data_IF_738345985238
#
_entry.id   IF_738345985238
#
_cell.length_a   1.000
_cell.length_b   1.000
_cell.length_c   1.000
_cell.angle_alpha   90.00
_cell.angle_beta   90.00
_cell.angle_gamma   90.00
#
_symmetry.space_group_name_H-M   'P 1'
#
loop_
_entity.id
_entity.type
_entity.pdbx_description
1 polymer ?
#
# COMPACT_ATOMS: atom_id res chain seq x y z
N UNK A 1 -4.09 -6.00 -25.07
CA UNK A 1 -4.52 -5.53 -26.81
C UNK A 1 -4.54 -4.19 -26.86
N UNK A 2 -3.43 -3.28 -27.17
CA UNK A 2 -2.99 -2.21 -27.53
C UNK A 2 -3.91 -1.50 -29.15
N UNK A 3 -5.15 -0.79 -28.41
CA UNK A 3 -5.60 0.16 -29.79
C UNK A 3 -4.58 1.12 -30.18
N UNK A 4 -4.15 1.17 -31.55
CA UNK A 4 -3.45 2.55 -31.56
C UNK A 4 -4.46 3.17 -31.56
N UNK A 5 -4.00 4.70 -31.20
CA UNK A 5 -5.47 5.78 -30.76
C UNK A 5 -5.71 6.38 -29.88
N UNK A 6 -5.84 5.16 -29.16
CA UNK A 6 -7.16 4.83 -27.91
C UNK A 6 -6.27 5.85 -26.74
N UNK A 7 -4.37 4.93 -26.88
CA UNK A 7 -3.65 6.21 -25.80
C UNK A 7 -3.59 7.32 -25.91
N UNK A 8 -3.48 7.66 -27.44
CA UNK A 8 -3.71 9.67 -27.55
C UNK A 8 -4.97 9.75 -27.44
N UNK A 9 -6.37 9.53 -27.49
CA UNK A 9 -7.63 9.97 -26.99
C UNK A 9 -7.61 9.78 -25.63
N UNK A 10 -7.12 9.14 -24.78
CA UNK A 10 -6.78 9.07 -23.27
C UNK A 10 -6.43 10.69 -23.21
N UNK A 11 -4.86 10.85 -23.38
CA UNK A 11 -4.17 11.48 -23.45
C UNK A 11 -4.86 13.12 -23.81
N UNK A 12 -5.58 13.23 -25.06
CA UNK A 12 -6.27 14.37 -25.36
C UNK A 12 -7.34 14.72 -23.64
N UNK A 13 -8.21 13.97 -23.97
CA UNK A 13 -8.81 13.80 -22.76
C UNK A 13 -9.01 14.39 -21.16
N UNK A 14 -7.85 13.77 -20.81
CA UNK A 14 -7.16 14.09 -19.61
C UNK A 14 -6.41 15.74 -20.31
N UNK A 15 -6.00 15.85 -21.07
CA UNK A 15 -5.61 17.56 -21.31
C UNK A 15 -6.76 18.36 -21.49
N UNK A 16 -7.61 17.68 -22.07
CA UNK A 16 -8.80 18.91 -21.80
C UNK A 16 -9.40 19.22 -20.26
N UNK A 17 -9.21 18.02 -19.37
CA UNK A 17 -9.70 17.89 -18.01
C UNK A 17 -8.64 18.50 -17.20
N UNK A 18 -7.63 18.64 -17.81
CA UNK A 18 -6.37 19.79 -17.13
C UNK A 18 -6.72 21.01 -17.05
N UNK A 19 -7.32 21.40 -18.46
CA UNK A 19 -7.30 22.70 -19.10
C UNK A 19 -8.28 23.53 -18.27
N UNK A 20 -9.69 22.39 -18.40
CA UNK A 20 -10.68 23.33 -17.42
C UNK A 20 -11.20 22.55 -15.81
N UNK A 21 -10.38 21.89 -15.40
CA UNK A 21 -10.17 21.46 -13.99
C UNK A 21 -9.64 22.35 -13.34
N UNK A 22 -9.46 21.94 -11.94
CA UNK A 22 -8.97 22.43 -10.70
C UNK A 22 -6.94 22.44 -10.61
N UNK A 23 -6.50 22.64 -10.03
CA UNK A 23 -5.41 22.30 -9.48
C UNK A 23 -5.31 22.84 -8.31
N UNK A 24 -4.10 22.01 -7.38
CA UNK A 24 -3.58 22.68 -6.27
C UNK A 24 -2.69 23.36 -6.04
N UNK A 25 -2.96 23.89 -5.23
CA UNK A 25 -1.89 25.39 -5.00
C UNK A 25 -0.20 24.78 -4.64
N UNK A 26 -0.39 23.43 -3.77
CA UNK A 26 0.84 22.59 -3.94
C UNK A 26 0.84 20.81 -3.87
N UNK A 27 1.46 20.33 -4.39
CA UNK A 27 0.94 18.86 -4.67
C UNK A 27 1.15 18.65 -3.37
N UNK A 28 0.13 17.53 -3.33
CA UNK A 28 0.11 16.50 -1.93
C UNK A 28 0.48 15.32 -2.04
N UNK A 29 0.69 14.30 -1.12
CA UNK A 29 1.12 12.70 -1.25
C UNK A 29 0.10 11.69 -0.26
N UNK A 30 0.11 10.69 -1.11
CA UNK A 30 -0.47 9.56 -0.41
C UNK A 30 0.56 8.26 -0.15
N UNK A 31 0.79 8.12 1.27
CA UNK A 31 1.80 6.52 1.48
C UNK A 31 0.87 6.01 1.98
N UNK A 32 1.07 4.42 1.18
CA UNK A 32 0.50 3.21 1.24
C UNK A 32 1.42 2.05 1.46
N UNK A 33 1.81 1.57 2.46
CA UNK A 33 2.81 0.28 2.78
C UNK A 33 1.91 -0.94 2.44
N UNK A 34 2.98 -2.15 2.03
CA UNK A 34 2.60 -3.02 1.61
C UNK A 34 1.27 -3.65 2.74
N UNK A 35 0.79 -4.38 1.77
CA UNK A 35 -0.81 -4.89 2.56
C UNK A 35 -1.65 -3.73 3.16
N UNK A 36 -1.30 -2.60 2.96
CA UNK A 36 -2.08 -1.40 3.49
C UNK A 36 -2.99 -0.66 2.50
N UNK A 37 -4.03 -1.22 1.87
CA UNK A 37 -4.77 -0.68 1.52
C UNK A 37 -4.62 0.16 -0.35
N UNK A 38 -3.61 -0.42 -0.65
CA UNK A 38 -2.71 0.32 -2.02
C UNK A 38 -3.52 0.19 -3.06
N UNK A 39 -3.87 -1.10 -3.54
CA UNK A 39 -4.93 -1.18 -4.79
C UNK A 39 -6.29 -0.12 -4.71
N UNK A 40 -6.71 -0.06 -3.03
CA UNK A 40 -7.90 0.50 -3.77
C UNK A 40 -7.59 2.21 -3.24
N UNK A 41 -6.83 2.65 -2.65
CA UNK A 41 -6.64 4.26 -2.93
C UNK A 41 -5.61 4.33 -4.33
N UNK A 42 -4.97 3.67 -5.18
CA UNK A 42 -4.76 3.74 -6.44
C UNK A 42 -5.76 3.73 -7.46
N UNK A 43 -6.52 3.05 -7.07
CA UNK A 43 -8.21 2.74 -8.00
C UNK A 43 -8.76 4.11 -7.99
N UNK A 44 -9.10 4.68 -6.97
CA UNK A 44 -9.67 5.90 -6.20
C UNK A 44 -9.23 7.32 -6.58
N UNK A 45 -7.95 7.13 -6.30
CA UNK A 45 -7.42 8.43 -6.30
C UNK A 45 -6.63 8.72 -7.51
N UNK A 46 -6.21 7.54 -8.36
CA UNK A 46 -6.11 7.58 -10.14
C UNK A 46 -7.12 8.75 -10.93
N UNK A 47 -8.49 7.90 -10.24
CA UNK A 47 -9.85 7.46 -11.05
C UNK A 47 -10.15 9.61 -10.70
N UNK A 48 -9.99 9.65 -9.44
CA UNK A 48 -10.94 10.60 -8.90
C UNK A 48 -10.44 11.92 -9.39
N UNK A 49 -8.73 12.25 -9.01
CA UNK A 49 -7.81 12.79 -9.47
C UNK A 49 -8.02 13.25 -11.38
N UNK A 50 -7.79 12.39 -12.26
CA UNK A 50 -8.09 12.68 -13.20
C UNK A 50 -9.03 12.96 -13.95
N UNK A 51 -10.22 12.64 -13.29
CA UNK A 51 -11.70 13.36 -13.56
C UNK A 51 -11.73 14.68 -13.39
N UNK A 52 -10.72 15.56 -12.04
CA UNK A 52 -10.64 17.12 -11.77
C UNK A 52 -9.63 17.35 -12.33
N UNK A 53 -9.11 17.16 -13.80
CA UNK A 53 -7.93 17.55 -14.47
C UNK A 53 -6.68 17.33 -12.70
N UNK A 54 -6.57 17.10 -12.41
CA UNK A 54 -5.26 16.86 -11.87
C UNK A 54 -4.59 15.30 -12.30
N UNK A 55 -2.84 15.59 -12.05
CA UNK A 55 -1.96 14.63 -12.43
C UNK A 55 -1.62 13.40 -11.31
N UNK A 56 -2.02 12.37 -11.36
CA UNK A 56 -1.93 11.08 -10.60
C UNK A 56 -0.65 10.87 -11.23
N UNK A 57 0.23 10.65 -10.50
CA UNK A 57 1.71 9.83 -10.29
C UNK A 57 1.76 8.81 -8.94
N UNK A 58 2.56 7.33 -9.50
CA UNK A 58 2.87 6.83 -8.13
C UNK A 58 4.33 5.84 -8.45
N UNK A 59 4.99 6.14 -7.44
CA UNK A 59 6.43 5.47 -7.26
C UNK A 59 6.71 4.85 -6.24
N UNK A 60 7.14 3.60 -6.21
CA UNK A 60 7.77 2.78 -5.46
C UNK A 60 8.71 2.95 -4.63
N UNK A 61 9.10 2.47 -3.70
CA UNK A 61 10.44 2.66 -2.46
C UNK A 61 10.69 3.61 -1.93
N UNK A 62 11.76 4.48 -1.82
CA UNK A 62 11.84 5.35 -1.04
C UNK A 62 11.64 7.13 -1.84
N UNK A 63 10.32 7.61 -0.99
CA UNK A 63 10.08 9.07 -1.51
C UNK A 63 11.20 9.94 -1.08
N UNK A 64 11.56 10.81 -2.26
CA UNK A 64 12.28 11.73 -1.85
C UNK A 64 12.04 13.38 -2.30
N UNK A 65 11.41 13.50 -3.20
CA UNK A 65 10.60 15.01 -3.95
C UNK A 65 9.38 14.14 -4.74
N UNK A 66 8.78 15.48 -5.03
CA UNK A 66 7.45 15.12 -5.94
C UNK A 66 7.79 15.83 -7.43
N UNK A 67 7.91 14.92 -8.30
CA UNK A 67 8.53 14.84 -9.77
C UNK A 67 7.36 15.82 -10.36
N UNK A 68 7.90 16.53 -11.09
CA UNK A 68 7.62 17.33 -12.22
C UNK A 68 6.01 17.06 -12.19
N UNK A 69 5.00 18.14 -12.57
CA UNK A 69 4.04 18.02 -13.54
C UNK A 69 3.01 16.65 -12.68
N UNK A 70 3.13 16.65 -11.68
CA UNK A 70 2.27 16.06 -10.64
C UNK A 70 1.46 16.73 -9.48
N UNK A 71 0.48 16.70 -9.82
CA UNK A 71 0.07 17.35 -8.41
C UNK A 71 -0.63 16.31 -7.53
N UNK A 72 -1.00 14.57 -7.20
CA UNK A 72 -1.25 13.69 -6.53
C UNK A 72 -0.19 12.84 -6.83
N UNK A 73 1.06 12.66 -5.48
CA UNK A 73 2.17 11.78 -5.68
C UNK A 73 1.75 10.59 -4.42
N UNK A 74 1.38 9.04 -4.76
CA UNK A 74 0.89 7.73 -4.38
C UNK A 74 2.83 7.48 -4.43
N UNK A 75 2.58 6.97 -3.17
CA UNK A 75 4.09 6.35 -2.50
C UNK A 75 3.99 4.99 -2.10
N UNK A 76 3.90 4.50 -3.52
CA UNK A 76 3.06 2.54 -3.09
C UNK A 76 4.27 1.70 -2.38
N UNK A 77 3.66 0.64 -1.68
CA UNK A 77 4.64 -0.07 -0.86
C UNK A 77 5.97 0.72 -0.28
N UNK A 78 6.11 1.95 -0.15
CA UNK A 78 7.13 3.18 0.67
C UNK A 78 7.17 3.60 1.49
N UNK A 79 8.26 4.05 1.54
CA UNK A 79 8.61 4.63 2.89
C UNK A 79 9.15 6.25 2.44
N UNK A 80 9.50 7.29 2.84
CA UNK A 80 9.71 8.32 2.70
C UNK A 80 10.80 9.35 3.83
N UNK A 81 12.06 10.26 3.05
CA UNK A 81 12.82 10.97 4.33
C UNK A 81 12.17 11.82 4.84
N UNK A 82 12.36 11.75 5.97
CA UNK A 82 12.23 13.56 7.13
C UNK A 82 12.24 14.43 6.48
N UNK A 83 13.24 14.75 5.91
CA UNK A 83 13.15 15.85 4.97
C UNK A 83 11.58 15.77 3.74
N UNK A 84 11.23 14.83 3.38
CA UNK A 84 10.10 15.13 2.22
C UNK A 84 9.17 14.92 3.05
N UNK A 85 8.64 14.62 3.92
CA UNK A 85 7.57 14.21 5.06
C UNK A 85 7.79 15.62 6.11
N UNK A 86 8.70 16.00 6.10
CA UNK A 86 9.05 17.68 6.68
C UNK A 86 8.37 18.52 5.98
N UNK A 87 8.19 18.63 4.27
CA UNK A 87 8.10 19.65 3.33
C UNK A 87 6.99 20.63 3.65
N UNK A 88 6.22 20.32 4.68
CA UNK A 88 4.49 21.37 4.92
C UNK A 88 3.78 20.68 3.55
N UNK A 89 4.14 20.12 2.95
CA UNK A 89 2.94 19.26 1.84
C UNK A 89 2.10 18.57 2.69
N UNK A 90 0.51 18.50 2.09
CA UNK A 90 -0.35 17.74 2.49
C UNK A 90 0.27 16.13 2.52
N UNK A 91 0.33 15.26 3.01
CA UNK A 91 -0.01 13.84 3.44
C UNK A 91 -1.18 13.43 3.82
N UNK A 92 -1.34 11.92 3.74
CA UNK A 92 -2.28 11.34 3.75
C UNK A 92 -1.17 9.88 3.90
N UNK A 93 -1.31 9.35 5.13
CA UNK A 93 -0.72 7.77 5.31
C UNK A 93 -1.71 6.86 5.97
N UNK A 94 -1.85 5.78 5.21
CA UNK A 94 -2.70 4.88 5.55
C UNK A 94 -1.97 3.93 6.29
N UNK A 95 -2.20 3.29 7.31
CA UNK A 95 -2.56 2.22 8.20
C UNK A 95 -3.03 1.19 8.44
N UNK A 96 -2.77 -0.06 9.11
CA UNK A 96 -3.37 -1.04 8.85
C UNK A 96 -3.16 -2.02 10.55
N UNK A 97 -4.11 -2.46 11.00
CA UNK A 97 -3.91 -3.51 11.79
C UNK A 97 -3.05 -4.71 11.74
N UNK A 98 -1.77 -4.59 12.84
CA UNK A 98 -0.48 -4.91 11.83
C UNK A 98 -0.57 -6.55 12.48
N UNK A 99 -1.61 -7.10 12.61
CA UNK A 99 -1.72 -8.37 12.94
C UNK A 99 -3.01 -9.15 11.63
N UNK A 100 -3.26 -8.17 11.15
CA UNK A 100 -3.94 -8.54 9.56
C UNK A 100 -3.03 -7.92 8.40
N UNK A 101 -2.47 -7.39 8.77
CA UNK A 101 -0.93 -7.31 7.51
C UNK A 101 -0.56 -8.85 7.76
N UNK A 102 0.26 -9.25 8.90
CA UNK A 102 0.63 -10.51 8.82
C UNK A 102 -0.04 -11.68 7.91
N UNK A 103 -1.50 -11.75 7.97
CA UNK A 103 -2.44 -12.81 7.92
C UNK A 103 -2.41 -12.43 6.57
N UNK A 104 -2.46 -11.23 5.59
CA UNK A 104 -2.77 -10.65 4.71
C UNK A 104 -1.48 -10.78 3.48
N UNK A 105 -0.24 -10.63 4.22
CA UNK A 105 1.25 -11.10 3.51
C UNK A 105 1.26 -12.50 3.01
N UNK A 106 0.93 -13.42 4.56
CA UNK A 106 1.24 -14.93 4.40
C UNK A 106 0.37 -15.49 3.28
N UNK A 107 -0.94 -15.01 2.82
CA UNK A 107 -1.92 -15.24 2.13
C UNK A 107 -1.46 -14.89 0.95
N UNK A 108 -1.07 -13.66 0.46
CA UNK A 108 -0.82 -13.24 -0.64
C UNK A 108 0.70 -13.63 -1.15
N UNK A 109 2.06 -13.87 -0.29
CA UNK A 109 3.25 -14.60 -0.68
C UNK A 109 2.92 -16.34 -1.14
N UNK A 110 1.83 -16.56 -0.66
CA UNK A 110 1.64 -18.29 -1.44
C UNK A 110 1.41 -17.75 -2.90
N UNK A 111 0.63 -16.94 -3.51
CA UNK A 111 0.37 -16.98 -4.44
C UNK A 111 0.87 -15.52 -5.42
N UNK A 112 1.66 -15.07 -4.99
CA UNK A 112 2.34 -13.87 -5.43
C UNK A 112 3.10 -14.08 -6.60
N UNK A 113 3.55 -13.12 -7.71
CA UNK A 113 4.03 -12.79 -9.05
C UNK A 113 5.24 -11.98 -9.10
N UNK A 114 5.41 -11.33 -7.72
CA UNK A 114 6.54 -10.51 -7.97
C UNK A 114 7.57 -11.35 -7.90
N UNK A 115 8.63 -10.72 -8.84
CA UNK A 115 9.76 -11.50 -9.16
C UNK A 115 10.58 -11.70 -7.77
N UNK A 116 10.85 -10.66 -6.71
CA UNK A 116 11.56 -11.02 -5.67
C UNK A 116 11.58 -12.52 -4.84
N UNK A 117 9.47 -12.28 -5.21
CA UNK A 117 8.98 -13.41 -4.07
C UNK A 117 8.85 -14.78 -4.88
N UNK A 118 9.47 -14.81 -6.28
CA UNK A 118 9.14 -16.01 -6.90
C UNK A 118 11.04 -16.78 -7.49
N UNK A 119 11.86 -15.81 -7.69
CA UNK A 119 13.10 -16.01 -7.53
C UNK A 119 13.61 -16.89 -6.73
N UNK A 120 14.59 -17.76 -7.11
CA UNK A 120 15.81 -18.67 -6.48
C UNK A 120 16.60 -18.51 -6.52
N UNK A 121 17.68 -17.83 -7.65
CA UNK A 121 18.99 -17.36 -8.22
C UNK A 121 19.65 -15.96 -7.54
N UNK A 122 18.46 -15.39 -6.97
CA UNK A 122 18.64 -14.16 -6.48
C UNK A 122 19.62 -12.99 -7.31
N UNK A 123 19.19 -13.39 -8.65
CA UNK A 123 20.65 -12.36 -9.30
C UNK A 123 19.79 -12.21 -10.73
N UNK A 124 19.75 -10.91 -10.70
CA UNK A 124 19.26 -10.42 -12.70
C UNK A 124 19.69 -9.35 -13.10
N UNK A 125 20.45 -9.30 -14.11
CA UNK A 125 21.34 -8.49 -14.39
C UNK A 125 20.22 -7.04 -14.95
N UNK A 126 20.65 -6.08 -14.75
CA UNK A 126 19.96 -4.49 -14.41
C UNK A 126 19.20 -4.18 -13.36
N UNK A 127 19.37 -5.22 -11.65
CA UNK A 127 18.46 -4.91 -11.63
C UNK A 127 19.54 -4.83 -9.71
N UNK A 128 19.25 -4.31 -8.89
CA UNK A 128 19.44 -4.26 -7.31
C UNK A 128 20.10 -5.85 -7.01
N UNK A 129 21.17 -6.23 -6.76
CA UNK A 129 21.80 -7.60 -6.49
C UNK A 129 21.94 -7.59 -4.77
N UNK A 130 21.62 -8.51 -3.88
CA UNK A 130 20.22 -9.39 -4.56
C UNK A 130 19.19 -8.92 -4.47
N UNK A 131 17.83 -9.61 -4.86
CA UNK A 131 17.07 -9.28 -5.42
C UNK A 131 15.95 -9.14 -4.50
N UNK A 132 15.06 -8.26 -3.82
CA UNK A 132 14.40 -8.85 -2.29
C UNK A 132 12.87 -7.04 -2.57
N UNK A 133 12.32 -7.67 -1.68
CA UNK A 133 11.58 -6.51 -1.21
C UNK A 133 11.76 -4.98 -1.66
N UNK A 134 10.81 -3.96 -2.32
CA UNK A 134 11.15 -2.88 -3.03
C UNK A 134 11.72 -2.08 -1.51
N UNK A 135 11.18 -2.02 -0.55
CA UNK A 135 11.89 -1.44 0.63
C UNK A 135 13.02 -1.89 1.51
N UNK A 136 13.45 -3.24 0.85
CA UNK A 136 14.96 -3.38 0.96
C UNK A 136 15.79 -3.18 0.25
N UNK A 137 15.09 -3.10 -1.04
CA UNK A 137 16.40 -2.61 -2.36
C UNK A 137 16.81 -1.72 -2.24
N UNK A 138 16.66 -0.79 -1.14
CA UNK A 138 17.61 0.66 -0.72
C UNK A 138 18.13 0.69 0.66
N UNK A 139 18.38 -0.64 0.77
CA UNK A 139 18.99 -0.96 2.26
C UNK A 139 20.45 -1.53 1.85
N UNK A 140 21.33 -1.25 2.41
CA UNK A 140 23.03 -1.76 2.62
C UNK A 140 22.83 -3.17 1.96
N UNK A 141 24.03 -3.95 1.70
CA UNK A 141 23.89 -4.81 0.95
C UNK A 141 24.14 -6.27 1.77
N UNK A 142 24.64 -6.01 3.03
CA UNK A 142 24.49 -6.89 4.12
C UNK A 142 23.38 -7.03 4.40
N UNK A 143 22.20 -6.30 4.74
CA UNK A 143 21.08 -6.34 5.19
C UNK A 143 20.51 -6.92 4.04
N UNK A 144 20.56 -7.01 2.33
CA UNK A 144 20.20 -7.21 1.35
C UNK A 144 20.37 -8.98 1.46
N UNK A 145 21.73 -9.42 1.60
CA UNK A 145 22.28 -10.49 1.64
C UNK A 145 21.83 -11.43 2.79
N UNK A 146 21.69 -10.74 4.03
CA UNK A 146 20.94 -11.41 5.13
C UNK A 146 19.62 -12.11 5.20
N UNK A 147 18.37 -11.20 4.51
CA UNK A 147 16.99 -11.55 3.91
C UNK A 147 17.24 -12.37 2.82
N UNK A 148 18.50 -13.07 1.92
CA UNK A 148 18.36 -14.16 1.22
C UNK A 148 18.62 -15.34 1.56
N UNK A 149 19.79 -15.04 2.34
CA UNK A 149 20.56 -16.12 3.07
C UNK A 149 19.50 -17.20 4.24
N UNK A 150 18.50 -16.31 4.77
CA UNK A 150 17.37 -17.21 5.25
C UNK A 150 16.80 -17.95 4.36
N UNK A 151 16.54 -17.83 3.23
CA UNK A 151 15.35 -18.59 2.29
C UNK A 151 16.32 -19.76 2.49
N UNK A 152 17.34 -20.08 2.23
CA UNK A 152 17.89 -21.40 2.30
C UNK A 152 18.58 -21.76 0.52
N UNK A 153 18.27 -20.99 -0.26
CA UNK A 153 18.40 -21.06 -1.58
C UNK A 153 17.03 -21.65 -2.35
N UNK A 154 15.80 -21.33 -1.90
CA UNK A 154 14.65 -21.50 -2.53
C UNK A 154 14.11 -19.68 -2.40
N UNK A 155 12.99 -19.79 -3.42
CA UNK A 155 12.17 -18.24 -3.33
C UNK A 155 11.37 -17.91 -2.41
N UNK A 156 10.96 -16.96 -1.70
CA UNK A 156 10.56 -16.20 -0.64
C UNK A 156 8.50 -17.63 -0.41
N UNK A 157 8.48 -17.18 -1.75
CA UNK A 157 6.77 -18.26 -2.04
C UNK A 157 7.23 -19.70 -1.99
N UNK A 158 8.36 -20.67 -2.60
CA UNK A 158 8.22 -21.86 -2.26
C UNK A 158 8.64 -22.10 -0.95
N UNK A 159 9.50 -21.01 -0.05
CA UNK A 159 9.91 -21.25 1.30
C UNK A 159 8.24 -20.83 1.92
N UNK A 160 7.42 -20.28 1.82
CA UNK A 160 6.17 -19.84 2.59
C UNK A 160 5.36 -20.73 2.51
N UNK A 161 5.06 -21.65 1.17
CA UNK A 161 4.29 -22.51 0.35
C UNK A 161 4.62 -24.09 1.29
N UNK A 162 5.57 -24.31 1.45
CA UNK A 162 6.19 -25.37 2.62
C UNK A 162 6.40 -25.56 3.71
N UNK A 163 4.77 -24.21 4.38
CA UNK A 163 5.21 -24.11 5.82
C UNK A 163 3.63 -24.42 5.99
N UNK A 164 3.85 -24.85 7.53
CA UNK A 164 2.08 -24.70 7.79
C UNK A 164 1.42 -23.66 8.25
N UNK A 165 0.61 -23.67 8.84
CA UNK A 165 -0.53 -22.20 8.88
C UNK A 165 0.84 -21.45 9.68
N UNK A 166 0.68 -21.53 11.17
CA UNK A 166 1.37 -21.06 12.15
C UNK A 166 2.85 -20.40 11.83
N UNK A 167 3.69 -21.62 11.26
CA UNK A 167 4.89 -21.48 10.84
C UNK A 167 5.16 -20.57 9.90
N UNK A 168 4.38 -20.91 8.77
CA UNK A 168 4.26 -19.96 7.67
C UNK A 168 3.92 -18.13 7.82
N UNK A 169 2.68 -17.90 9.09
CA UNK A 169 2.66 -16.85 9.94
C UNK A 169 3.77 -15.93 10.40
N UNK A 170 4.40 -16.75 11.16
CA UNK A 170 5.59 -16.83 11.98
C UNK A 170 7.16 -16.55 10.79
N UNK A 171 6.78 -17.39 9.58
CA UNK A 171 8.08 -16.57 8.45
C UNK A 171 7.71 -15.27 7.94
N UNK A 172 6.00 -15.19 7.83
CA UNK A 172 5.88 -13.91 7.26
C UNK A 172 6.37 -12.76 8.13
N UNK A 173 5.99 -12.61 9.80
CA UNK A 173 6.78 -12.38 10.61
C UNK A 173 8.03 -11.79 10.81
N UNK A 174 8.91 -12.61 10.30
CA UNK A 174 10.30 -12.13 10.17
C UNK A 174 10.86 -11.97 8.90
N UNK A 175 9.90 -11.66 7.88
CA UNK A 175 9.99 -11.41 6.58
C UNK A 175 9.48 -10.07 5.89
N UNK A 176 8.45 -9.85 5.23
CA UNK A 176 8.08 -8.79 4.37
C UNK A 176 7.14 -8.16 5.77
N UNK A 177 6.19 -8.88 6.11
CA UNK A 177 5.15 -8.18 7.43
C UNK A 177 5.97 -7.31 8.54
N UNK A 178 7.01 -8.04 8.90
CA UNK A 178 8.45 -7.36 9.77
C UNK A 178 8.49 -5.38 9.18
N UNK A 179 9.05 -5.63 8.26
CA UNK A 179 9.19 -4.62 7.21
C UNK A 179 8.36 -3.33 7.37
N UNK A 180 6.82 -3.71 7.18
CA UNK A 180 5.83 -3.36 7.00
C UNK A 180 5.34 -2.56 8.79
N UNK A 181 5.63 -3.31 9.58
CA UNK A 181 5.10 -3.34 10.58
C UNK A 181 5.68 -1.85 11.46
N UNK A 182 7.43 -2.58 11.44
CA UNK A 182 8.33 -1.15 11.35
C UNK A 182 8.45 -0.32 11.04
N UNK A 183 8.19 0.05 10.06
CA UNK A 183 7.89 1.47 9.31
C UNK A 183 6.56 2.11 9.55
N UNK A 184 5.54 0.84 10.26
CA UNK A 184 4.14 1.69 10.51
C UNK A 184 4.49 2.28 11.80
N UNK A 185 5.36 1.66 12.96
CA UNK A 185 5.09 1.68 14.29
C UNK A 185 6.30 2.97 14.55
N UNK A 186 7.38 2.54 13.80
CA UNK A 186 8.56 3.83 13.96
C UNK A 186 8.12 5.56 13.45
N UNK A 187 7.14 5.91 12.52
CA UNK A 187 6.22 7.22 12.41
C UNK A 187 6.53 8.23 13.46
N UNK A 188 7.26 9.36 12.80
CA UNK A 188 6.95 10.07 13.38
C UNK A 188 5.84 10.94 13.04
N UNK A 189 4.72 11.87 14.15
CA UNK A 189 3.87 12.27 13.70
C UNK A 189 3.80 13.46 13.31
N UNK A 190 3.29 14.46 12.51
CA UNK A 190 3.30 15.81 11.43
C UNK A 190 2.25 16.12 11.39
N UNK A 191 2.38 17.22 11.82
CA UNK A 191 0.77 17.97 10.89
C UNK A 191 0.20 18.43 10.00
N UNK A 192 1.58 18.26 8.64
CA UNK A 192 0.97 18.41 7.81
C UNK A 192 0.52 17.18 7.33
N UNK A 193 0.88 15.62 8.04
CA UNK A 193 0.40 14.34 7.16
C UNK A 193 -0.65 13.62 8.16
N UNK A 194 -1.72 13.70 7.94
CA UNK A 194 -3.05 12.33 8.63
C UNK A 194 -2.94 11.27 8.53
N UNK A 195 -2.84 10.52 9.66
CA UNK A 195 -2.80 8.74 9.56
C UNK A 195 -4.55 8.53 9.64
N UNK A 196 -5.09 7.57 8.34
CA UNK A 196 -5.97 6.74 8.39
C UNK A 196 -5.98 5.38 8.58
N UNK A 197 -6.99 4.90 8.66
CA UNK A 197 -6.88 3.57 9.35
C UNK A 197 -7.60 2.56 7.87
N UNK A 198 -7.12 1.67 7.39
CA UNK A 198 -7.68 0.98 6.70
C UNK A 198 -8.88 0.64 6.71
N UNK A 199 -9.26 0.07 8.12
CA UNK A 199 -10.20 -0.23 8.48
C UNK A 199 -11.64 0.81 8.43
N UNK A 200 -11.21 2.15 9.12
CA UNK A 200 -11.71 3.40 9.20
C UNK A 200 -12.12 3.47 7.44
N UNK A 201 -11.35 3.15 6.08
CA UNK A 201 -12.02 3.23 4.57
C UNK A 201 -12.77 2.55 4.49
N UNK A 202 -12.99 1.09 5.42
CA UNK A 202 -13.60 -0.01 4.79
C UNK A 202 -14.96 -0.09 5.50
N UNK A 203 -14.56 0.24 6.80
CA UNK A 203 -15.92 0.62 7.22
C UNK A 203 -16.70 1.74 7.25
N UNK A 204 -16.12 2.86 7.09
CA UNK A 204 -17.17 4.01 7.46
C UNK A 204 -16.45 4.84 6.24
N UNK A 205 -16.98 3.97 5.10
CA UNK A 205 -16.10 4.48 3.74
C UNK A 205 -16.19 5.79 3.04
N UNK A 206 -17.67 5.96 2.89
CA UNK A 206 -17.95 7.33 2.16
C UNK A 206 -17.37 8.59 3.48
N UNK A 207 -17.52 8.87 4.40
CA UNK A 207 -16.88 9.61 5.82
C UNK A 207 -15.25 9.30 5.59
N UNK A 208 -14.94 8.57 5.74
CA UNK A 208 -13.35 8.55 5.41
C UNK A 208 -12.80 8.71 4.11
N UNK A 209 -13.52 8.46 2.71
CA UNK A 209 -12.67 9.14 1.81
C UNK A 209 -13.36 10.56 1.79
N UNK A 210 -14.25 11.25 2.53
CA UNK A 210 -14.39 12.63 2.13
C UNK A 210 -13.44 13.14 2.85
N UNK A 211 -12.82 12.74 4.28
CA UNK A 211 -12.09 13.19 5.24
C UNK A 211 -10.40 13.20 4.38
N UNK A 212 -10.74 11.90 3.80
CA UNK A 212 -9.00 12.22 2.77
C UNK A 212 -9.33 12.99 1.33
N UNK A 213 -10.39 13.13 0.72
CA UNK A 213 -10.33 13.92 0.08
C UNK A 213 -10.19 15.39 0.27
N UNK A 214 -10.80 15.90 1.41
CA UNK A 214 -10.63 17.26 1.61
C UNK A 214 -9.56 17.48 2.44
N UNK A 215 -8.82 17.08 3.22
CA UNK A 215 -7.28 16.73 3.93
C UNK A 215 -6.36 17.35 2.10
N UNK A 216 -6.10 16.34 1.76
CA UNK A 216 -5.29 16.16 -0.07
C UNK A 216 -6.10 17.51 -0.81
N UNK A 217 -6.72 18.21 -0.38
CA UNK A 217 -7.10 19.55 -0.99
C UNK A 217 -7.98 19.73 -2.14
N UNK A 218 -8.83 18.33 -2.21
CA UNK A 218 -9.98 18.13 -3.87
C UNK A 218 -10.84 19.20 -3.73
N UNK A 219 -11.03 20.43 -4.60
CA UNK A 219 -12.18 21.56 -3.70
C UNK A 219 -13.36 20.67 -3.43
N UNK A 220 -14.26 21.64 -2.67
CA UNK A 220 -15.70 21.20 -2.56
C UNK A 220 -16.72 20.95 -3.54
N UNK A 221 -16.66 21.74 -4.43
CA UNK A 221 -17.90 21.16 -5.32
C UNK A 221 -17.40 19.77 -6.06
N UNK A 222 -16.08 19.32 -5.99
CA UNK A 222 -15.44 18.49 -6.90
C UNK A 222 -15.92 16.65 -5.84
N UNK A 223 -16.18 17.07 -4.55
CA UNK A 223 -16.11 15.77 -3.43
C UNK A 223 -16.88 14.82 -3.85
N UNK A 224 -18.02 15.44 -3.98
CA UNK A 224 -19.33 14.30 -4.43
C UNK A 224 -18.95 13.31 -5.66
N UNK A 225 -18.65 14.02 -6.53
CA UNK A 225 -17.98 13.25 -7.76
C UNK A 225 -16.86 12.45 -7.75
N UNK A 226 -15.75 12.74 -6.45
CA UNK A 226 -15.23 12.16 -5.99
C UNK A 226 -15.55 10.73 -5.29
N UNK A 227 -16.50 11.12 -4.33
CA UNK A 227 -17.35 10.10 -3.67
C UNK A 227 -17.97 8.47 -4.69
N UNK A 228 -18.23 9.42 -5.75
CA UNK A 228 -19.44 8.38 -6.09
C UNK A 228 -18.43 7.60 -7.63
N UNK A 229 -17.22 8.12 -7.51
CA UNK A 229 -16.08 7.35 -8.13
C UNK A 229 -15.57 6.24 -7.37
N UNK A 230 -15.50 6.73 -5.63
CA UNK A 230 -14.75 5.90 -4.54
C UNK A 230 -16.23 4.64 -4.46
N UNK A 231 -17.30 4.96 -4.33
CA UNK A 231 -18.27 3.92 -4.18
C UNK A 231 -18.24 2.76 -5.10
N UNK A 232 -17.76 3.23 -6.17
CA UNK A 232 -17.70 1.94 -7.07
C UNK A 232 -16.72 0.80 -6.18
N UNK A 233 -15.53 1.10 -5.73
CA UNK A 233 -14.60 0.07 -4.81
C UNK A 233 -14.86 -0.33 -3.59
N UNK A 234 -16.35 0.19 -3.28
CA UNK A 234 -16.47 -0.34 -1.72
C UNK A 234 -17.11 -1.73 -1.51
N UNK A 235 -16.37 -2.20 -1.34
CA UNK A 235 -16.41 -4.07 -1.25
C UNK A 235 -18.25 -4.04 -0.34
N UNK A 236 -18.57 -3.25 0.86
CA UNK A 236 -19.89 -3.59 0.77
C UNK A 236 -21.25 -3.13 0.13
N UNK A 237 -20.92 -2.65 -1.52
CA UNK A 237 -21.81 -2.11 -2.45
C UNK A 237 -21.33 -3.18 -3.75
N UNK A 238 -20.34 -3.85 -3.77
CA UNK A 238 -20.37 -4.84 -4.87
C UNK A 238 -20.73 -6.43 -4.53
N UNK A 239 -21.37 -6.61 -5.82
CA UNK A 239 -21.81 -8.18 -5.47
C UNK A 239 -20.88 -9.49 -5.70
N UNK A 240 -21.05 -10.67 -4.78
CA UNK A 240 -20.19 -10.98 -4.85
C UNK A 240 -19.55 -12.00 -5.76
N UNK A 241 -19.58 -12.41 -7.07
CA UNK A 241 -19.21 -12.53 -8.20
C UNK A 241 -17.88 -11.46 -8.57
N UNK A 242 -18.02 -10.06 -8.15
CA UNK A 242 -17.27 -9.01 -8.73
C UNK A 242 -16.55 -9.57 -7.30
N UNK A 243 -16.46 -9.29 -6.59
CA UNK A 243 -15.45 -10.01 -5.09
C UNK A 243 -14.35 -11.23 -5.46
N UNK A 244 -14.94 -11.94 -6.00
CA UNK A 244 -14.63 -13.65 -5.82
C UNK A 244 -13.38 -13.37 -7.48
N UNK A 245 -13.87 -12.55 -8.52
CA UNK A 245 -12.98 -12.66 -9.41
C UNK A 245 -12.13 -11.38 -9.49
N UNK A 246 -11.86 -10.68 -8.34
CA UNK A 246 -10.27 -9.86 -7.85
C UNK A 246 -9.34 -10.51 -6.98
N UNK A 247 -8.41 -11.02 -7.58
CA UNK A 247 -7.29 -11.73 -6.97
C UNK A 247 -6.18 -11.11 -6.19
N UNK A 248 -7.21 -9.47 -5.57
CA UNK A 248 -6.16 -8.44 -4.64
C UNK A 248 -7.23 -8.66 -3.64
N UNK A 249 -8.48 -9.04 -3.50
CA UNK A 249 -9.19 -9.59 -2.83
C UNK A 249 -9.22 -10.71 -2.11
N UNK A 250 -8.74 -10.64 -0.77
CA UNK A 250 -8.66 -12.15 0.17
C UNK A 250 -9.77 -12.46 1.10
N UNK A 251 -10.29 -11.12 1.19
CA UNK A 251 -11.17 -11.38 1.98
C UNK A 251 -12.00 -9.90 2.26
N UNK A 252 -13.07 -9.48 1.99
CA UNK A 252 -13.83 -8.31 2.87
C UNK A 252 -13.70 -8.46 4.17
N UNK A 253 -13.43 -9.45 5.25
CA UNK A 253 -13.56 -9.21 6.41
C UNK A 253 -12.75 -7.95 7.49
N UNK A 254 -12.90 -7.13 8.21
CA UNK A 254 -12.13 -6.55 9.24
C UNK A 254 -11.54 -7.52 10.12
N UNK A 255 -10.31 -7.85 10.94
CA UNK A 255 -9.87 -8.84 11.76
C UNK A 255 -9.96 -10.20 11.90
N UNK A 256 -8.92 -10.28 10.49
CA UNK A 256 -8.82 -12.05 10.08
C UNK A 256 -8.05 -12.43 11.13
N UNK A 257 -7.17 -11.79 11.27
CA UNK A 257 -6.08 -12.43 12.15
C UNK A 257 -7.10 -13.21 13.33
N UNK A 258 -8.02 -12.78 14.02
CA UNK A 258 -8.36 -13.63 14.85
C UNK A 258 -8.77 -15.25 14.28
N UNK A 259 -9.56 -15.34 13.36
CA UNK A 259 -9.35 -16.64 12.71
C UNK A 259 -8.07 -17.49 12.24
N UNK A 260 -7.03 -16.78 12.50
CA UNK A 260 -5.64 -17.32 11.98
C UNK A 260 -4.37 -17.35 13.31
N UNK A 261 -4.55 -16.61 14.08
CA UNK A 261 -3.66 -16.54 15.10
C UNK A 261 -3.95 -17.81 16.18
N UNK A 262 -3.39 -18.85 16.10
CA UNK A 262 -3.61 -19.57 17.46
C UNK A 262 -2.70 -19.26 18.64
N UNK A 263 -2.67 -19.43 19.59
CA UNK A 263 -2.08 -19.10 20.87
C UNK A 263 -0.31 -19.05 20.85
N UNK A 264 -0.01 -20.06 19.81
CA UNK A 264 2.01 -19.98 18.98
C UNK A 264 1.88 -18.90 18.43
N UNK A 265 1.21 -18.50 17.68
CA UNK A 265 1.38 -17.29 16.52
C UNK A 265 1.26 -15.85 17.30
N UNK A 266 -0.01 -16.05 18.55
CA UNK A 266 0.18 -14.37 19.30
C UNK A 266 1.43 -14.48 19.71
N UNK A 267 1.93 -15.64 20.75
CA UNK A 267 3.06 -15.60 21.74
C UNK A 267 4.41 -14.96 20.80
N UNK A 268 4.20 -15.67 19.90
CA UNK A 268 5.58 -14.97 18.44
C UNK A 268 5.72 -13.89 18.13
N UNK A 269 3.91 -12.97 17.73
CA UNK A 269 3.86 -11.85 17.38
C UNK A 269 4.07 -10.91 18.89
N UNK A 270 3.55 -11.28 19.87
CA UNK A 270 3.94 -10.52 20.94
C UNK A 270 5.69 -10.61 21.51
N UNK A 271 6.47 -11.76 21.26
CA UNK A 271 7.57 -11.66 21.51
C UNK A 271 8.40 -10.72 19.82
N UNK A 272 7.79 -10.51 19.02
CA UNK A 272 8.26 -9.76 18.08
C UNK A 272 8.62 -8.22 18.12
N UNK A 273 6.65 -8.06 17.98
CA UNK A 273 6.31 -6.56 18.19
C UNK A 273 5.81 -6.04 19.13
N UNK A 274 5.61 -7.14 20.38
CA UNK A 274 4.83 -6.44 21.52
C UNK A 274 3.63 -6.17 21.61
N UNK A 275 3.28 -4.31 21.71
CA UNK A 275 2.49 -3.63 21.75
C UNK A 275 2.57 -2.69 20.59
N UNK A 276 2.75 -3.43 19.24
CA UNK A 276 2.69 -2.90 18.25
C UNK A 276 1.32 -2.25 17.47
N UNK A 277 0.46 -3.29 17.90
CA UNK A 277 -0.78 -2.90 17.96
C UNK A 277 -1.59 -2.00 18.57
N UNK A 278 -1.26 -1.59 19.75
CA UNK A 278 -1.79 -0.67 20.65
C UNK A 278 -1.10 1.14 20.15
N UNK A 279 0.00 0.81 19.94
CA UNK A 279 0.38 1.90 19.45
C UNK A 279 0.14 2.73 17.94
N UNK A 280 -0.73 1.66 17.27
CA UNK A 280 -1.01 2.14 16.10
C UNK A 280 -2.45 2.62 16.21
N UNK A 281 -3.12 2.28 17.70
CA UNK A 281 -4.43 2.99 18.14
C UNK A 281 -5.12 1.80 17.63
N UNK A 282 -4.78 0.37 17.74
CA UNK A 282 -5.93 -0.93 17.79
C UNK A 282 -6.35 -1.37 18.89
N UNK A 283 -6.58 -2.02 19.05
CA UNK A 283 -7.10 -3.06 20.79
C UNK A 283 -6.50 -4.62 20.77
#
# INVERSE_FOLDING_TARGET
MYIPGLWTAKQMALSARRALGTKPAEPSFILTHHKVATVLCRKVLMASTERIGWRYNSEMGVATDIASKTDLLHVIHGTATDDFLDSGRRGVRIIRDPRDVIVSGFLYHQRCSELWCINSDFSKPGFNHPQVPLPLAHRDLKTREGFVSRLGGVSYQEKIRGLEQDEGLIFEMDGFARITIDEMVSWKERDNVITIKMEDLVGEFDESFEKLFRWLGIPDPSIQTCLEIARRHDLNRMGDEQIASNPHISTGKLRKWEEYFSSQVLEAYEERFGDAHLKLGYE
#
